data_IF_076219761294
#
_entry.id   IF_076219761294
#
_cell.length_a   1.000
_cell.length_b   1.000
_cell.length_c   1.000
_cell.angle_alpha   90.00
_cell.angle_beta   90.00
_cell.angle_gamma   90.00
#
_symmetry.space_group_name_H-M   'P 1'
#
loop_
_entity.id
_entity.type
_entity.pdbx_description
1 polymer ?
#
# COMPACT_ATOMS: atom_id res chain seq x y z
N UNK A 1 2.39 -9.72 29.19
CA UNK A 1 2.22 -8.93 27.98
C UNK A 1 3.30 -7.73 28.33
N UNK A 2 4.01 -7.03 26.91
CA UNK A 2 4.60 -6.57 26.94
C UNK A 2 4.36 -4.71 26.53
N UNK A 3 4.93 -4.04 27.43
CA UNK A 3 4.31 -2.45 27.25
C UNK A 3 5.50 -2.00 25.69
N UNK A 4 4.42 -1.86 24.89
CA UNK A 4 4.89 -1.00 23.73
C UNK A 4 4.43 0.90 24.05
N UNK A 5 5.56 1.41 22.70
CA UNK A 5 5.82 3.14 23.22
C UNK A 5 5.07 3.06 21.33
N UNK A 6 4.20 4.34 21.16
CA UNK A 6 4.45 4.92 19.94
C UNK A 6 3.68 5.67 19.94
N UNK A 7 2.68 6.48 18.79
CA UNK A 7 2.38 7.22 18.51
C UNK A 7 0.54 7.21 18.27
N UNK A 8 -0.20 7.40 18.86
CA UNK A 8 -1.81 7.33 18.92
C UNK A 8 -2.16 8.35 18.65
N UNK A 9 -4.27 8.08 17.53
CA UNK A 9 -5.10 9.44 17.96
C UNK A 9 -5.55 8.93 18.70
N UNK A 10 -6.00 9.47 19.40
CA UNK A 10 -7.51 9.53 20.59
C UNK A 10 -8.93 9.66 20.22
N UNK A 11 -8.75 10.25 19.46
CA UNK A 11 -10.23 10.49 18.68
C UNK A 11 -10.03 11.16 17.09
N UNK A 12 -11.04 11.64 16.79
CA UNK A 12 -10.92 11.71 15.04
C UNK A 12 -9.97 13.16 14.60
N UNK A 13 -10.60 13.84 15.87
CA UNK A 13 -10.04 15.49 15.68
C UNK A 13 -8.57 15.88 15.90
N UNK A 14 -8.39 15.12 17.05
CA UNK A 14 -6.60 15.53 17.66
C UNK A 14 -5.78 14.51 16.78
N UNK A 15 -4.39 15.26 16.96
CA UNK A 15 -3.45 14.80 16.32
C UNK A 15 -2.63 13.72 17.35
N UNK A 16 -2.22 12.75 16.44
CA UNK A 16 -0.49 11.97 16.71
C UNK A 16 -0.65 12.30 17.97
N UNK A 17 -0.36 11.54 19.45
CA UNK A 17 0.57 11.70 20.44
C UNK A 17 1.18 10.49 20.76
N UNK A 18 2.20 10.83 21.84
CA UNK A 18 3.03 9.90 22.51
C UNK A 18 2.21 8.77 23.54
N UNK A 19 2.06 7.70 23.09
CA UNK A 19 1.08 6.78 23.69
C UNK A 19 1.83 5.10 24.24
N UNK A 20 1.24 5.15 25.34
CA UNK A 20 1.86 3.57 25.75
C UNK A 20 1.02 2.29 26.13
N UNK A 21 1.03 1.41 24.95
CA UNK A 21 -0.23 0.19 25.22
C UNK A 21 0.66 -1.17 25.80
N UNK A 22 -0.39 -2.44 25.65
CA UNK A 22 0.40 -3.50 25.79
C UNK A 22 0.46 -4.59 24.89
N UNK A 23 1.23 -5.13 24.24
CA UNK A 23 1.34 -6.21 23.49
C UNK A 23 0.94 -7.48 24.11
N UNK A 24 0.03 -8.28 23.16
CA UNK A 24 0.09 -9.58 24.03
C UNK A 24 1.62 -10.30 23.85
N UNK A 25 1.76 -11.18 24.46
CA UNK A 25 2.93 -12.50 24.80
C UNK A 25 2.52 -13.23 23.36
N UNK A 26 4.09 -13.69 23.08
CA UNK A 26 4.33 -14.18 21.55
C UNK A 26 3.95 -15.95 21.98
N UNK A 27 2.98 -15.93 21.21
CA UNK A 27 2.49 -17.80 20.68
C UNK A 27 3.42 -18.56 20.12
N UNK A 28 3.22 -19.58 20.07
CA UNK A 28 4.54 -20.69 19.45
C UNK A 28 4.85 -20.13 17.99
N UNK A 29 3.80 -19.62 17.27
CA UNK A 29 3.18 -19.43 15.96
C UNK A 29 4.12 -17.84 15.44
N UNK A 30 4.18 -17.21 16.56
CA UNK A 30 4.54 -15.49 16.89
C UNK A 30 5.53 -15.64 16.65
N UNK A 31 6.53 -13.84 15.95
CA UNK A 31 7.51 -13.73 15.52
C UNK A 31 7.38 -12.24 16.36
N UNK A 32 8.22 -12.01 16.53
CA UNK A 32 8.64 -10.31 17.60
C UNK A 32 9.43 -9.81 16.72
N UNK A 33 9.22 -8.10 16.37
CA UNK A 33 9.58 -7.14 15.48
C UNK A 33 9.99 -6.36 16.26
N UNK A 34 11.29 -5.51 16.14
CA UNK A 34 11.67 -4.91 16.33
C UNK A 34 11.45 -3.24 15.07
N UNK A 35 10.41 -2.56 15.38
CA UNK A 35 10.48 -2.08 14.61
C UNK A 35 10.93 -0.54 13.98
N UNK A 36 11.79 -0.51 12.95
CA UNK A 36 13.09 0.29 12.74
C UNK A 36 12.79 1.36 11.53
N UNK A 37 11.48 1.33 10.78
CA UNK A 37 10.86 2.03 9.60
C UNK A 37 9.39 1.93 9.62
N UNK A 38 8.84 2.76 9.61
CA UNK A 38 7.05 2.44 9.36
C UNK A 38 6.83 3.57 8.16
N UNK A 39 6.17 3.53 7.26
CA UNK A 39 5.71 3.91 5.79
C UNK A 39 4.53 5.15 6.41
N UNK A 40 4.60 5.87 5.96
CA UNK A 40 3.57 6.96 6.09
C UNK A 40 2.16 6.24 4.73
N UNK A 41 0.54 6.17 4.73
CA UNK A 41 -0.19 5.33 3.82
C UNK A 41 -1.24 6.73 3.90
N UNK A 42 -2.02 7.35 2.85
CA UNK A 42 -3.32 7.94 3.22
C UNK A 42 -4.44 7.28 3.94
N UNK A 43 -4.45 5.92 3.57
CA UNK A 43 -4.89 5.42 4.55
C UNK A 43 -4.72 5.16 5.72
N UNK A 44 -4.06 5.54 6.67
CA UNK A 44 -3.65 6.19 8.10
C UNK A 44 -4.57 7.15 8.48
N UNK A 45 -4.27 8.88 7.52
CA UNK A 45 -5.13 9.59 7.60
C UNK A 45 -6.55 9.45 7.79
N UNK A 46 -7.18 8.83 6.76
CA UNK A 46 -8.23 8.15 6.61
C UNK A 46 -9.20 7.47 7.40
N UNK A 47 -8.04 6.51 8.69
CA UNK A 47 -8.50 5.80 9.61
C UNK A 47 -8.49 6.72 10.67
N UNK A 48 -7.59 7.35 11.58
CA UNK A 48 -7.36 8.76 12.05
C UNK A 48 -8.39 9.55 12.16
N UNK A 49 -8.87 9.93 10.80
CA UNK A 49 -9.88 11.02 10.99
C UNK A 49 -11.31 10.76 10.95
N UNK A 50 -11.18 9.24 10.84
CA UNK A 50 -12.83 8.41 10.89
C UNK A 50 -13.25 8.44 9.87
N UNK A 51 -12.87 9.06 8.81
CA UNK A 51 -13.30 9.27 7.41
C UNK A 51 -14.55 8.23 6.93
N UNK A 52 -13.95 7.14 7.12
CA UNK A 52 -14.39 5.28 6.61
C UNK A 52 -15.52 5.12 7.83
N UNK A 53 -15.90 5.89 8.66
CA UNK A 53 -16.59 5.66 10.00
C UNK A 53 -16.67 4.43 10.63
N UNK A 54 -15.28 4.14 10.90
CA UNK A 54 -15.14 2.40 11.01
C UNK A 54 -13.73 2.83 12.41
N UNK A 55 -13.13 3.89 12.55
CA UNK A 55 -12.47 3.94 13.59
C UNK A 55 -12.83 3.70 14.75
N UNK A 56 -11.54 2.77 15.80
CA UNK A 56 -11.90 2.24 16.93
C UNK A 56 -11.00 2.84 17.77
N UNK A 57 -11.00 3.85 18.98
CA UNK A 57 -9.66 4.73 19.41
C UNK A 57 -9.61 3.42 20.87
N UNK A 58 -8.33 3.91 21.67
CA UNK A 58 -6.98 4.87 20.62
C UNK A 58 -6.64 3.89 19.51
N UNK A 59 -5.78 4.64 18.33
CA UNK A 59 -5.43 3.59 17.08
C UNK A 59 -3.92 4.34 17.01
N UNK A 60 -3.19 2.92 17.43
CA UNK A 60 -1.24 3.70 16.62
C UNK A 60 -1.91 2.78 15.05
N UNK A 61 -1.63 3.60 14.25
CA UNK A 61 -1.50 3.76 12.68
C UNK A 61 -0.17 2.48 12.43
N UNK A 62 -0.52 2.99 10.91
CA UNK A 62 0.79 1.74 10.06
C UNK A 62 0.96 0.58 10.06
N UNK A 63 0.98 0.41 8.37
CA UNK A 63 0.43 -0.68 8.25
C UNK A 63 1.94 -1.20 6.91
N UNK A 64 2.87 -0.51 6.74
CA UNK A 64 4.31 -0.31 6.31
C UNK A 64 5.02 -0.87 7.17
N UNK A 65 5.60 -1.57 7.63
CA UNK A 65 6.67 -1.97 9.26
C UNK A 65 7.66 -2.55 8.12
N UNK A 66 8.78 -2.13 8.06
CA UNK A 66 10.10 -2.55 8.43
C UNK A 66 10.69 -3.00 9.12
N UNK A 67 11.63 -4.01 9.97
CA UNK A 67 12.31 -4.41 11.08
C UNK A 67 12.85 -5.70 11.20
N UNK A 68 13.24 -5.64 12.21
CA UNK A 68 14.20 -6.76 12.55
C UNK A 68 13.50 -7.83 13.51
N UNK A 69 13.88 -9.23 13.28
CA UNK A 69 13.33 -10.23 14.54
C UNK A 69 13.90 -9.96 15.81
N UNK A 70 13.00 -10.35 16.76
CA UNK A 70 14.35 -9.89 17.94
C UNK A 70 14.19 -11.72 18.82
N UNK A 71 12.73 -11.79 18.53
CA UNK A 71 12.31 -13.28 19.32
C UNK A 71 11.58 -13.97 18.08
N UNK A 72 11.61 -15.46 18.65
CA UNK A 72 10.48 -16.25 17.78
C UNK A 72 10.04 -16.98 18.66
N UNK A 73 8.86 -17.78 18.35
CA UNK A 73 8.01 -18.63 18.89
C UNK A 73 8.96 -20.00 18.89
N UNK A 74 8.64 -21.01 19.43
CA UNK A 74 8.73 -22.49 19.59
C UNK A 74 8.34 -23.01 18.11
N UNK A 75 7.44 -23.24 17.40
CA UNK A 75 6.71 -23.90 16.41
C UNK A 75 7.26 -22.51 14.91
N UNK A 76 7.72 -21.52 15.38
CA UNK A 76 8.67 -20.73 14.06
C UNK A 76 9.60 -21.23 13.30
N UNK A 77 9.44 -21.48 12.19
CA UNK A 77 10.72 -21.95 11.06
C UNK A 77 10.81 -21.14 10.19
N UNK A 78 10.04 -20.57 9.75
CA UNK A 78 10.39 -19.43 8.43
C UNK A 78 11.48 -18.32 8.81
N UNK A 79 11.48 -18.26 10.13
CA UNK A 79 12.22 -16.79 10.33
C UNK A 79 13.57 -17.19 11.61
N UNK A 80 14.26 -16.51 11.58
CA UNK A 80 14.83 -16.19 13.07
C UNK A 80 15.34 -15.23 13.62
N UNK A 81 16.29 -14.81 15.03
CA UNK A 81 16.68 -13.61 15.17
C UNK A 81 17.72 -13.01 14.37
N UNK A 82 17.06 -11.59 13.95
CA UNK A 82 18.37 -10.72 13.39
C UNK A 82 17.92 -10.89 12.00
N UNK A 83 16.78 -11.35 11.41
CA UNK A 83 16.14 -11.65 10.07
C UNK A 83 15.50 -10.08 9.85
N UNK A 84 15.28 -9.97 8.61
CA UNK A 84 14.55 -8.35 7.90
C UNK A 84 14.01 -8.90 7.29
N UNK A 85 12.55 -8.75 8.53
CA UNK A 85 11.17 -8.46 8.14
C UNK A 85 10.48 -7.65 7.87
N UNK A 86 9.57 -7.76 7.38
CA UNK A 86 8.15 -6.71 7.20
C UNK A 86 6.58 -7.67 7.02
N UNK A 87 5.91 -6.21 7.71
CA UNK A 87 4.18 -6.90 7.97
C UNK A 87 3.84 -6.04 7.19
N UNK A 88 2.97 -6.23 6.14
CA UNK A 88 1.96 -5.16 5.57
C UNK A 88 0.66 -4.78 6.36
N UNK A 89 -0.60 -5.02 5.44
CA UNK A 89 -1.98 -4.49 5.53
C UNK A 89 -2.75 -5.11 6.65
N UNK A 90 -2.20 -6.73 6.75
CA UNK A 90 -3.02 -7.10 7.67
C UNK A 90 -2.04 -8.42 8.41
N UNK A 91 -2.93 -8.98 9.19
CA UNK A 91 -1.79 -10.04 10.66
C UNK A 91 -2.03 -11.22 10.77
N UNK A 92 -3.84 -11.21 10.30
CA UNK A 92 -4.38 -13.02 10.17
C UNK A 92 -5.44 -12.75 9.24
N UNK A 93 -5.91 -13.91 8.87
CA UNK A 93 -6.78 -14.16 8.09
C UNK A 93 -8.11 -15.52 8.35
N UNK A 94 -8.73 -16.04 7.72
CA UNK A 94 -9.76 -16.99 8.45
C UNK A 94 -8.80 -18.56 8.03
N UNK A 95 -8.53 -18.94 9.04
CA UNK A 95 -7.53 -19.98 9.16
C UNK A 95 -9.17 -21.35 8.90
N UNK A 96 -8.88 -22.00 7.99
CA UNK A 96 -9.85 -23.21 7.22
C UNK A 96 -11.29 -22.65 6.35
N UNK A 97 -10.81 -21.44 6.26
CA UNK A 97 -12.28 -21.47 5.01
C UNK A 97 -11.81 -22.02 3.67
N UNK A 98 -12.64 -22.88 2.81
CA UNK A 98 -13.38 -22.76 2.11
C UNK A 98 -11.49 -22.54 0.79
N UNK A 99 -11.42 -20.98 0.70
CA UNK A 99 -10.96 -19.97 0.09
C UNK A 99 -9.47 -19.90 0.12
N UNK A 100 -9.26 -20.82 1.51
CA UNK A 100 -7.69 -20.53 1.54
C UNK A 100 -6.75 -21.11 0.82
N UNK A 101 -7.51 -22.23 -0.20
CA UNK A 101 -6.70 -22.62 -1.34
C UNK A 101 -5.81 -21.99 -2.39
N UNK A 102 -6.29 -20.55 -2.22
CA UNK A 102 -6.13 -19.58 -3.87
C UNK A 102 -4.95 -18.60 -3.34
N UNK A 103 -4.41 -18.44 -2.34
CA UNK A 103 -3.10 -17.51 -2.42
C UNK A 103 -4.48 -15.61 -2.39
N UNK A 104 -5.17 -16.06 -1.68
CA UNK A 104 -6.34 -14.58 -1.50
C UNK A 104 -6.49 -14.41 -0.35
N UNK A 105 -5.67 -14.10 0.67
CA UNK A 105 -6.39 -14.13 2.16
C UNK A 105 -7.16 -12.49 2.14
N UNK A 106 -6.71 -11.59 1.44
CA UNK A 106 -6.90 -10.62 0.90
C UNK A 106 -8.58 -10.16 0.68
N UNK A 107 -9.08 -11.29 0.24
CA UNK A 107 -10.66 -10.96 0.13
C UNK A 107 -11.66 -11.83 0.87
N UNK A 108 -10.49 -12.31 1.89
CA UNK A 108 -11.73 -13.65 2.52
C UNK A 108 -12.08 -12.90 3.99
N UNK A 109 -13.39 -13.35 4.16
CA UNK A 109 -14.03 -12.69 5.44
C UNK A 109 -13.14 -13.66 6.58
N UNK A 110 -13.08 -12.56 7.51
CA UNK A 110 -12.42 -12.99 8.94
C UNK A 110 -10.65 -12.30 8.81
N UNK A 111 -9.94 -11.31 7.58
CA UNK A 111 -9.19 -10.30 7.51
C UNK A 111 -9.20 -9.68 8.67
N UNK A 112 -7.72 -9.66 8.93
CA UNK A 112 -7.25 -8.82 10.45
C UNK A 112 -6.02 -7.95 9.74
N UNK A 113 -6.76 -6.65 10.11
CA UNK A 113 -5.97 -5.70 9.60
C UNK A 113 -5.19 -5.17 10.64
N UNK A 114 -3.86 -4.85 10.25
CA UNK A 114 -2.65 -4.51 11.01
C UNK A 114 -2.90 -3.67 12.19
N UNK A 115 -3.99 -2.54 11.97
CA UNK A 115 -4.26 -1.55 13.34
C UNK A 115 -6.10 -1.56 12.86
N UNK A 116 -6.74 -0.96 13.50
CA UNK A 116 -7.98 -0.76 13.71
C UNK A 116 -8.93 -1.73 13.49
N UNK A 117 -8.50 -3.13 13.85
CA UNK A 117 -9.70 -4.25 13.60
C UNK A 117 -9.47 -5.22 14.88
N UNK A 118 -10.02 -6.33 15.17
CA UNK A 118 -10.48 -7.06 16.56
C UNK A 118 -9.35 -7.97 16.46
N UNK A 119 -8.18 -8.00 17.15
CA UNK A 119 -7.21 -8.76 17.58
C UNK A 119 -7.88 -10.13 18.55
N UNK A 120 -8.36 -11.19 18.08
CA UNK A 120 -8.96 -12.40 18.58
C UNK A 120 -8.02 -13.28 19.26
N UNK A 121 -6.51 -13.17 19.20
CA UNK A 121 -5.62 -13.78 20.29
C UNK A 121 -5.24 -12.57 21.44
N UNK A 122 -5.43 -11.25 21.22
CA UNK A 122 -5.51 -10.46 22.41
C UNK A 122 -6.52 -9.98 23.24
N UNK A 123 -7.74 -10.98 23.25
CA UNK A 123 -8.84 -10.60 24.36
C UNK A 123 -9.97 -10.01 23.02
N UNK A 124 -9.57 -10.08 21.94
CA UNK A 124 -10.43 -9.52 21.24
C UNK A 124 -10.04 -7.28 20.93
N UNK A 125 -8.91 -7.14 22.09
CA UNK A 125 -8.83 -5.56 22.08
C UNK A 125 -8.55 -5.27 20.44
N UNK A 126 -8.30 -4.00 20.37
CA UNK A 126 -7.78 -3.42 18.63
C UNK A 126 -6.53 -3.59 18.82
N UNK A 127 -6.71 -4.31 16.99
CA UNK A 127 -5.03 -4.24 16.46
C UNK A 127 -4.66 -2.89 16.28
N UNK A 128 -2.94 -2.67 16.98
CA UNK A 128 -1.96 -1.32 17.10
C UNK A 128 -1.44 -1.65 15.81
N UNK A 129 -0.75 -0.64 15.18
CA UNK A 129 0.20 -0.59 13.90
C UNK A 129 1.56 -0.35 14.49
N UNK A 130 2.33 -0.07 13.27
CA UNK A 130 3.76 0.27 13.33
C UNK A 130 4.27 1.43 13.47
N UNK A 131 3.20 2.62 13.76
CA UNK A 131 4.25 3.80 14.66
C UNK A 131 4.09 3.46 15.78
N UNK A 132 5.35 2.12 16.48
CA UNK A 132 5.51 2.04 17.84
C UNK A 132 6.58 1.23 17.60
N UNK A 133 6.93 0.85 18.54
CA UNK A 133 8.79 0.27 18.80
C UNK A 133 8.68 -0.89 18.57
N UNK A 134 7.68 -1.63 18.49
CA UNK A 134 7.68 -3.42 18.53
C UNK A 134 6.03 -4.20 17.80
N UNK A 135 5.82 -5.06 17.30
CA UNK A 135 4.75 -6.00 17.05
C UNK A 135 5.15 -7.43 16.99
N UNK A 136 4.23 -8.45 17.45
CA UNK A 136 4.03 -9.85 17.12
C UNK A 136 3.33 -9.92 16.19
N UNK A 137 3.57 -10.93 15.55
CA UNK A 137 2.90 -11.24 14.65
C UNK A 137 2.94 -12.65 14.31
N UNK A 138 1.82 -13.66 13.83
CA UNK A 138 2.00 -14.90 13.51
C UNK A 138 3.53 -15.22 12.36
N UNK A 139 3.67 -16.05 12.15
CA UNK A 139 4.98 -16.64 11.35
C UNK A 139 4.27 -16.36 9.77
N UNK A 140 2.88 -16.33 9.60
CA UNK A 140 2.43 -16.59 8.28
C UNK A 140 1.99 -15.42 7.69
N UNK A 141 2.17 -14.30 8.36
CA UNK A 141 1.99 -12.89 8.25
C UNK A 141 3.45 -11.64 8.26
N UNK A 142 4.05 -12.94 8.50
CA UNK A 142 5.74 -11.64 7.97
C UNK A 142 6.14 -12.32 6.65
N UNK A 143 6.99 -11.40 6.32
CA UNK A 143 7.91 -10.98 4.90
C UNK A 143 9.01 -11.19 4.99
N UNK A 144 10.34 -11.64 4.32
CA UNK A 144 11.37 -11.13 4.28
C UNK A 144 11.35 -10.03 3.26
N UNK A 145 12.21 -9.34 3.58
CA UNK A 145 12.90 -8.17 3.00
C UNK A 145 14.45 -8.52 2.49
N UNK A 146 14.38 -8.54 1.20
CA UNK A 146 15.72 -8.64 0.63
C UNK A 146 16.71 -7.64 0.96
N UNK A 147 17.96 -8.54 1.07
CA UNK A 147 19.01 -7.94 1.82
C UNK A 147 19.28 -6.48 0.97
N UNK A 148 19.54 -6.69 -0.28
CA UNK A 148 19.77 -5.33 -1.13
C UNK A 148 18.93 -4.38 -0.76
N UNK A 149 17.92 -4.53 -0.64
CA UNK A 149 16.16 -3.64 -0.36
C UNK A 149 16.76 -2.89 0.62
N UNK A 150 17.06 -1.05 0.82
CA UNK A 150 17.27 -0.82 2.37
C UNK A 150 15.74 -0.91 2.62
N UNK A 151 15.87 -1.29 4.27
CA UNK A 151 14.41 -1.56 4.86
C UNK A 151 13.43 -0.01 5.18
N UNK A 152 14.23 1.06 5.04
CA UNK A 152 13.57 2.43 5.00
C UNK A 152 12.55 2.69 3.87
N UNK A 153 13.60 2.26 2.69
CA UNK A 153 12.53 2.43 1.71
C UNK A 153 11.73 1.32 1.11
N UNK A 154 12.02 0.39 1.74
CA UNK A 154 11.33 -1.23 1.46
C UNK A 154 10.06 -1.19 1.90
N UNK A 155 10.12 -0.11 3.32
CA UNK A 155 8.74 -0.17 4.41
C UNK A 155 7.64 0.49 3.27
N UNK A 156 7.46 1.14 2.40
CA UNK A 156 6.17 1.39 1.45
C UNK A 156 5.64 0.47 0.31
N UNK A 157 6.52 -1.05 0.06
CA UNK A 157 6.64 -1.49 -0.74
C UNK A 157 5.57 -2.61 0.05
N UNK A 158 5.15 -2.93 1.08
CA UNK A 158 4.32 -3.44 1.61
C UNK A 158 2.71 -3.00 1.35
N UNK A 159 2.55 -1.83 1.09
CA UNK A 159 1.54 -1.03 0.49
C UNK A 159 1.23 -1.05 -0.88
N UNK A 160 2.04 0.53 -0.94
CA UNK A 160 2.12 1.07 -1.92
C UNK A 160 2.47 0.21 -3.33
N UNK A 161 3.79 -0.56 -2.97
CA UNK A 161 4.45 -2.13 -3.77
C UNK A 161 3.47 -2.92 -4.22
N UNK A 162 2.83 -3.52 -3.46
CA UNK A 162 2.00 -4.56 -3.78
C UNK A 162 0.45 -4.39 -4.11
N UNK A 163 0.04 -3.48 -3.51
CA UNK A 163 -1.03 -2.70 -4.51
C UNK A 163 -1.18 -2.32 -5.98
N UNK A 164 -0.25 -1.94 -6.26
CA UNK A 164 0.46 -1.52 -7.78
C UNK A 164 0.80 -3.16 -8.38
N UNK A 165 2.01 -3.81 -7.86
CA UNK A 165 2.30 -4.67 -8.49
C UNK A 165 0.75 -6.01 -8.24
N UNK A 166 0.38 -6.30 -7.69
CA UNK A 166 -0.98 -7.12 -7.59
C UNK A 166 -1.56 -6.86 -9.26
N UNK A 167 -2.33 -6.17 -9.38
CA UNK A 167 -3.16 -5.66 -10.77
C UNK A 167 -1.92 -5.72 -12.04
N UNK A 168 -0.87 -5.44 -11.63
CA UNK A 168 -0.13 -5.02 -12.88
C UNK A 168 0.09 -6.74 -13.84
N UNK A 169 0.28 -7.72 -12.32
CA UNK A 169 0.59 -9.06 -12.70
C UNK A 169 -0.46 -9.75 -12.89
N UNK A 170 -1.69 -9.52 -12.24
CA UNK A 170 -2.99 -10.29 -12.70
C UNK A 170 -3.28 -9.86 -14.10
N UNK A 171 -3.60 -8.28 -14.58
CA UNK A 171 -3.65 -8.40 -15.94
C UNK A 171 -2.52 -8.41 -16.89
N UNK A 172 -1.71 -9.11 -16.35
CA UNK A 172 -0.50 -9.48 -17.34
C UNK A 172 0.59 -8.23 -17.47
N UNK A 173 0.98 -6.97 -17.16
CA UNK A 173 1.35 -6.36 -17.93
C UNK A 173 2.63 -6.43 -18.16
N UNK A 174 3.29 -6.19 -19.35
CA UNK A 174 4.30 -7.00 -19.57
C UNK A 174 4.74 -6.23 -21.18
N UNK A 175 5.57 -6.54 -21.68
CA UNK A 175 5.99 -6.57 -23.28
C UNK A 175 4.89 -6.43 -24.33
N UNK A 176 4.96 -5.22 -24.95
CA UNK A 176 3.83 -4.96 -25.77
C UNK A 176 2.31 -4.66 -25.14
N UNK A 177 1.89 -4.45 -23.66
CA UNK A 177 1.33 -3.69 -23.54
C UNK A 177 1.65 -2.70 -23.18
N UNK A 178 0.46 -1.67 -23.67
CA UNK A 178 0.22 -0.37 -22.85
C UNK A 178 -0.46 0.11 -22.12
N UNK A 179 0.03 0.77 -20.16
CA UNK A 179 -0.80 0.75 -19.31
C UNK A 179 -0.53 1.83 -19.09
N UNK A 180 -2.01 2.66 -18.60
CA UNK A 180 -1.87 4.00 -17.85
C UNK A 180 -1.99 4.40 -16.47
N UNK A 181 -1.20 4.61 -15.67
CA UNK A 181 -0.93 4.87 -14.18
C UNK A 181 -1.58 6.55 -14.16
N UNK A 182 -2.63 6.40 -13.49
CA UNK A 182 -3.33 7.34 -12.89
C UNK A 182 -3.33 8.10 -11.62
N UNK A 183 -2.82 9.16 -11.63
CA UNK A 183 -1.62 9.49 -10.67
C UNK A 183 -0.49 9.56 -10.31
N UNK A 184 0.73 10.60 -10.11
CA UNK A 184 1.78 10.27 -9.71
C UNK A 184 1.94 10.84 -8.42
N UNK A 185 1.27 9.92 -7.24
CA UNK A 185 1.27 9.75 -6.06
C UNK A 185 2.21 8.78 -5.70
N UNK A 186 2.00 8.55 -4.20
CA UNK A 186 2.79 7.40 -3.31
C UNK A 186 2.45 5.87 -3.97
N UNK A 187 1.37 6.01 -4.88
CA UNK A 187 1.26 4.83 -5.13
C UNK A 187 1.43 5.05 -6.59
N UNK A 188 1.16 6.18 -7.44
CA UNK A 188 1.62 5.82 -8.90
C UNK A 188 3.08 6.00 -9.01
N UNK A 189 4.01 6.03 -8.60
CA UNK A 189 5.44 6.19 -8.62
C UNK A 189 5.69 4.74 -8.41
N UNK A 190 5.02 3.87 -7.05
CA UNK A 190 5.64 2.53 -8.00
C UNK A 190 4.78 1.85 -9.26
N UNK A 191 3.70 2.35 -9.33
CA UNK A 191 3.36 1.64 -10.35
C UNK A 191 3.84 1.81 -11.90
N UNK A 192 4.38 3.42 -11.72
CA UNK A 192 5.44 3.35 -13.13
C UNK A 192 6.68 2.53 -12.76
N UNK A 193 7.57 2.23 -11.72
CA UNK A 193 8.72 1.55 -11.66
C UNK A 193 8.49 0.22 -11.54
N UNK A 194 7.78 -0.45 -10.89
CA UNK A 194 7.11 -1.79 -11.13
C UNK A 194 6.67 -2.18 -12.94
N UNK A 195 5.46 -1.72 -13.44
CA UNK A 195 5.09 -1.87 -14.64
C UNK A 195 6.38 -1.44 -15.68
N UNK A 196 7.19 -0.19 -15.58
CA UNK A 196 8.05 -0.52 -16.33
C UNK A 196 9.06 -1.61 -16.24
N UNK A 197 9.69 -2.17 -15.19
CA UNK A 197 10.23 -3.13 -14.98
C UNK A 197 9.71 -4.40 -15.53
N UNK A 198 8.32 -4.93 -15.47
CA UNK A 198 7.77 -6.05 -15.84
C UNK A 198 7.98 -5.73 -17.69
N UNK A 199 8.86 -4.61 -18.68
CA UNK A 199 8.25 -4.83 -19.55
C UNK A 199 7.06 -4.00 -20.44
N UNK A 200 6.30 -3.23 -19.57
CA UNK A 200 5.40 -2.57 -20.01
C UNK A 200 5.63 -1.77 -20.68
N UNK A 201 4.72 -0.70 -21.61
CA UNK A 201 4.93 0.72 -21.94
C UNK A 201 4.25 1.37 -20.99
N UNK A 202 4.72 2.25 -20.18
CA UNK A 202 3.60 2.91 -18.60
C UNK A 202 3.51 4.51 -19.63
N UNK A 203 2.49 4.77 -19.66
CA UNK A 203 2.11 6.04 -20.22
C UNK A 203 1.76 6.28 -17.84
N UNK A 204 2.04 7.88 -17.67
CA UNK A 204 1.29 8.76 -17.03
C UNK A 204 0.52 9.49 -17.17
N UNK A 205 -0.99 9.61 -16.58
CA UNK A 205 -2.15 10.59 -16.40
C UNK A 205 -2.03 10.88 -15.31
N UNK A 206 -1.67 12.32 -14.90
CA UNK A 206 -1.67 12.98 -14.28
C UNK A 206 -2.35 14.16 -14.42
N UNK A 207 -2.76 14.85 -13.24
CA UNK A 207 -3.81 16.15 -13.26
C UNK A 207 -2.82 17.39 -13.86
N UNK A 208 -1.61 17.57 -13.73
CA UNK A 208 -0.42 18.63 -14.16
C UNK A 208 0.72 18.35 -14.41
N UNK A 209 1.62 19.07 -15.12
CA UNK A 209 2.92 18.89 -15.59
C UNK A 209 4.35 18.36 -14.65
N UNK A 210 3.63 19.18 -13.48
CA UNK A 210 4.95 19.52 -12.56
C UNK A 210 5.80 17.97 -11.84
N UNK A 211 5.60 16.65 -11.99
CA UNK A 211 5.75 15.65 -11.51
C UNK A 211 6.65 14.96 -13.29
N UNK A 212 6.73 15.72 -14.29
CA UNK A 212 6.31 14.94 -15.64
C UNK A 212 8.32 14.51 -15.90
N UNK A 213 9.11 15.26 -14.89
CA UNK A 213 9.86 14.78 -15.29
C UNK A 213 10.30 13.34 -14.26
N UNK A 214 10.18 13.65 -13.47
CA UNK A 214 10.25 12.39 -12.55
C UNK A 214 9.89 11.21 -13.02
N UNK A 215 8.41 11.62 -13.46
CA UNK A 215 7.46 9.92 -13.82
C UNK A 215 8.38 9.38 -15.19
N UNK A 216 9.44 10.72 -15.95
CA UNK A 216 10.23 9.75 -17.38
C UNK A 216 11.03 9.10 -16.49
N UNK A 217 11.61 9.56 -15.17
CA UNK A 217 13.05 9.50 -15.28
C UNK A 217 12.62 7.85 -14.20
N UNK A 218 11.52 7.58 -13.85
CA UNK A 218 11.37 6.57 -13.10
C UNK A 218 10.69 5.38 -14.27
N UNK A 219 11.20 5.67 -15.19
CA UNK A 219 10.41 4.78 -15.80
C UNK A 219 9.58 5.06 -17.12
N UNK A 220 8.50 5.62 -17.05
CA UNK A 220 7.56 6.03 -17.77
C UNK A 220 7.83 6.50 -19.49
N UNK A 221 7.63 5.85 -20.53
CA UNK A 221 7.41 6.21 -21.75
C UNK A 221 6.95 7.41 -22.12
N UNK A 222 5.74 7.57 -21.15
CA UNK A 222 5.09 9.08 -22.01
C UNK A 222 4.38 9.70 -20.45
N UNK A 223 4.27 11.11 -20.69
CA UNK A 223 3.34 11.99 -19.77
C UNK A 223 2.29 12.63 -19.83
N UNK A 224 0.96 12.79 -19.34
CA UNK A 224 0.42 13.77 -20.26
C UNK A 224 -0.79 14.16 -18.70
N UNK A 225 -0.95 15.46 -19.06
CA UNK A 225 -1.94 16.82 -17.83
C UNK A 225 -3.37 16.00 -18.63
N UNK A 226 -3.86 15.38 -17.94
CA UNK A 226 -5.32 15.39 -17.15
C UNK A 226 -6.61 16.52 -17.41
N UNK A 227 -5.87 17.76 -17.17
CA UNK A 227 -6.63 18.91 -17.22
C UNK A 227 -6.75 19.49 -18.49
N UNK A 228 -5.68 18.83 -19.51
CA UNK A 228 -5.70 19.06 -21.31
C UNK A 228 -6.40 17.99 -21.97
N UNK A 229 -7.65 18.87 -22.25
CA UNK A 229 -8.89 18.22 -22.83
C UNK A 229 -8.54 16.96 -24.11
N UNK A 230 -7.43 17.95 -25.24
CA UNK A 230 -6.77 17.23 -25.89
C UNK A 230 -6.28 15.86 -25.64
N UNK A 231 -5.80 15.71 -24.80
CA UNK A 231 -4.84 14.50 -23.71
C UNK A 231 -6.21 13.25 -23.72
N UNK A 232 -7.49 13.61 -24.11
CA UNK A 232 -8.53 12.30 -23.96
C UNK A 232 -8.73 11.99 -25.13
N UNK A 233 -8.64 13.05 -26.66
CA UNK A 233 -9.03 12.45 -27.89
C UNK A 233 -7.86 11.90 -28.37
N UNK A 234 -6.36 12.13 -27.94
CA UNK A 234 -5.31 11.65 -28.39
C UNK A 234 -4.98 10.21 -28.32
N UNK A 235 -5.02 10.39 -26.85
CA UNK A 235 -5.14 8.77 -26.64
C UNK A 235 -6.28 7.62 -26.34
N UNK A 236 -7.59 8.23 -27.05
CA UNK A 236 -8.75 7.42 -26.90
C UNK A 236 -8.17 6.11 -27.56
N UNK A 237 -8.94 4.65 -27.09
CA UNK A 237 -8.56 3.69 -27.86
C UNK A 237 -6.96 2.85 -27.56
N UNK A 238 -6.24 3.64 -26.35
CA UNK A 238 -5.07 3.33 -26.66
C UNK A 238 -4.13 1.97 -25.84
N UNK A 239 -5.22 2.20 -24.28
CA UNK A 239 -4.53 1.41 -23.54
C UNK A 239 -5.07 -0.12 -22.88
N UNK A 240 -4.34 -0.81 -23.41
CA UNK A 240 -4.91 -2.57 -22.85
C UNK A 240 -5.15 -2.05 -21.52
N UNK A 241 -4.35 -1.46 -20.40
CA UNK A 241 -4.76 -1.76 -19.06
C UNK A 241 -4.65 0.10 -18.25
N UNK A 242 -5.45 0.50 -17.30
CA UNK A 242 -5.50 1.51 -16.71
C UNK A 242 -5.22 0.94 -15.24
N UNK A 243 -4.86 1.63 -14.35
CA UNK A 243 -4.64 1.40 -12.89
C UNK A 243 -4.67 2.71 -12.78
N UNK A 244 -6.16 2.92 -11.73
CA UNK A 244 -6.14 4.23 -11.06
C UNK A 244 -5.99 4.16 -9.67
N UNK A 245 -4.89 5.19 -9.28
CA UNK A 245 -4.32 5.78 -8.06
C UNK A 245 -5.24 6.47 -7.24
N UNK A 246 -6.27 7.35 -8.24
CA UNK A 246 -6.93 8.60 -7.73
C UNK A 246 -7.71 8.53 -6.58
N UNK A 247 -7.87 9.01 -5.01
CA UNK A 247 -8.87 8.69 -3.98
C UNK A 247 -9.83 10.29 -4.37
N UNK A 248 -9.72 10.67 -5.39
CA UNK A 248 -10.34 12.29 -5.71
C UNK A 248 -11.53 11.87 -7.07
N UNK A 249 -12.72 12.61 -6.81
CA UNK A 249 -13.82 12.67 -8.21
C UNK A 249 -13.05 12.75 -9.98
N UNK A 250 -12.68 11.68 -10.41
CA UNK A 250 -12.56 12.16 -11.96
C UNK A 250 -13.75 11.63 -13.23
N UNK A 251 -13.81 12.03 -13.89
CA UNK A 251 -14.19 11.92 -14.99
C UNK A 251 -13.89 10.10 -15.97
N UNK A 252 -15.02 9.11 -15.09
CA UNK A 252 -14.76 7.55 -15.36
C UNK A 252 -15.10 7.47 -16.69
N UNK A 253 -15.70 8.29 -17.42
CA UNK A 253 -16.22 7.65 -18.62
C UNK A 253 -15.25 8.35 -19.79
N UNK A 254 -14.58 9.69 -19.55
CA UNK A 254 -13.46 9.94 -19.74
C UNK A 254 -12.87 8.59 -19.91
N UNK A 255 -12.06 8.42 -18.93
CA UNK A 255 -11.04 7.20 -19.05
C UNK A 255 -11.32 6.28 -19.79
N UNK A 256 -12.26 5.72 -19.59
CA UNK A 256 -12.46 4.19 -20.04
C UNK A 256 -12.84 4.11 -21.49
N UNK A 257 -12.99 5.81 -22.19
CA UNK A 257 -12.83 5.71 -23.74
C UNK A 257 -11.30 5.82 -23.89
N UNK A 258 -10.48 5.75 -23.12
CA UNK A 258 -9.12 5.56 -23.45
C UNK A 258 -8.58 4.24 -23.64
N UNK A 259 -9.64 3.16 -22.77
CA UNK A 259 -9.23 1.89 -23.39
C UNK A 259 -9.54 1.08 -24.74
N UNK A 260 -9.06 0.31 -25.36
CA UNK A 260 -8.93 -0.60 -25.99
C UNK A 260 -9.90 -1.64 -26.20
N UNK A 261 -10.48 -2.35 -27.69
CA UNK A 261 -11.00 -3.05 -26.94
C UNK A 261 -11.04 -4.31 -25.96
N UNK A 262 -11.65 -4.76 -25.35
CA UNK A 262 -11.15 -6.00 -24.29
C UNK A 262 -10.53 -5.12 -22.87
N UNK A 263 -9.94 -3.80 -23.08
CA UNK A 263 -9.30 -3.36 -22.35
C UNK A 263 -9.59 -3.09 -20.80
N UNK A 264 -9.08 -3.20 -19.55
CA UNK A 264 -9.58 -3.09 -18.30
C UNK A 264 -8.99 -1.86 -17.73
N UNK A 265 -9.69 -1.07 -16.45
CA UNK A 265 -9.79 -0.11 -16.27
C UNK A 265 -9.88 -0.54 -14.27
N UNK A 266 -8.78 -0.87 -13.51
CA UNK A 266 -8.70 -1.07 -12.41
C UNK A 266 -8.41 -0.16 -11.43
N UNK A 267 -9.28 -0.11 -10.32
CA UNK A 267 -9.37 0.96 -9.62
C UNK A 267 -8.40 0.49 -7.77
N UNK A 268 -7.31 1.44 -7.58
CA UNK A 268 -6.60 0.88 -6.48
C UNK A 268 -6.63 1.84 -5.27
N UNK A 269 -6.97 3.50 -6.17
CA UNK A 269 -7.41 4.44 -5.09
C UNK A 269 -8.59 4.60 -4.46
N UNK A 270 -9.60 4.55 -3.56
CA UNK A 270 -10.71 5.04 -2.46
C UNK A 270 -11.01 6.24 -2.61
N UNK A 271 -11.92 6.46 -3.81
CA UNK A 271 -12.63 7.77 -4.18
C UNK A 271 -14.04 7.78 -2.79
N UNK A 272 -14.51 8.84 -2.33
CA UNK A 272 -15.33 9.15 -1.22
C UNK A 272 -16.49 8.67 -1.54
N UNK A 273 -17.09 8.77 -3.35
CA UNK A 273 -18.15 9.48 -3.35
C UNK A 273 -18.54 7.96 -4.61
N UNK A 274 -20.07 7.51 -4.73
CA UNK A 274 -20.39 6.61 -5.87
C UNK A 274 -19.45 6.89 -7.21
N UNK A 275 -18.96 5.53 -7.92
CA UNK A 275 -18.71 6.01 -9.32
C UNK A 275 -19.94 6.71 -10.44
N UNK A 276 -20.03 7.06 -11.15
CA UNK A 276 -20.97 7.03 -12.23
C UNK A 276 -20.38 6.51 -13.05
N UNK A 277 -20.69 5.41 -13.74
CA UNK A 277 -20.44 5.02 -14.87
C UNK A 277 -21.22 4.81 -15.80
N UNK A 278 -21.24 4.95 -17.39
CA UNK A 278 -22.93 5.05 -18.43
C UNK A 278 -22.30 3.57 -18.82
N UNK A 279 -23.22 2.90 -18.85
CA UNK A 279 -23.15 1.58 -19.69
C UNK A 279 -22.36 1.65 -20.89
N UNK A 280 -23.01 2.50 -21.74
CA UNK A 280 -21.84 2.73 -23.09
C UNK A 280 -20.53 3.00 -23.30
N UNK A 281 -20.46 3.64 -21.66
CA UNK A 281 -18.75 3.48 -21.63
C UNK A 281 -17.67 2.05 -21.62
N UNK A 282 -18.84 0.93 -21.86
CA UNK A 282 -18.48 -0.29 -21.79
C UNK A 282 -18.71 -0.97 -22.66
N UNK A 283 -19.93 -1.35 -22.94
CA UNK A 283 -20.31 -1.98 -24.18
C UNK A 283 -19.92 -2.01 -25.04
N UNK A 284 -19.94 -0.89 -26.09
CA UNK A 284 -18.97 -1.31 -27.65
C UNK A 284 -17.55 -1.78 -27.67
N UNK A 285 -17.22 -1.34 -26.30
CA UNK A 285 -15.43 -1.59 -26.65
C UNK A 285 -15.42 -3.53 -25.60
N UNK A 286 -16.68 -3.75 -25.10
CA UNK A 286 -16.10 -5.06 -23.93
C UNK A 286 -15.28 -4.94 -22.93
N UNK A 287 -15.25 -3.43 -22.61
CA UNK A 287 -14.49 -3.26 -21.66
C UNK A 287 -14.73 -3.58 -20.04
N UNK A 288 -13.89 -3.86 -18.89
CA UNK A 288 -14.08 -4.04 -17.94
C UNK A 288 -13.36 -2.68 -16.87
N UNK A 289 -14.61 -2.68 -15.97
CA UNK A 289 -14.24 -1.68 -14.77
C UNK A 289 -13.76 -3.11 -13.27
N UNK A 290 -12.95 -3.09 -12.78
CA UNK A 290 -12.29 -3.91 -11.96
C UNK A 290 -11.61 -3.05 -10.42
N UNK A 291 -11.97 -3.75 -9.46
CA UNK A 291 -11.12 -3.34 -8.18
C UNK A 291 -9.87 -4.37 -7.97
N UNK A 292 -8.78 -3.95 -7.38
CA UNK A 292 -7.72 -4.50 -6.96
C UNK A 292 -7.83 -3.88 -5.57
N UNK A 293 -7.37 -5.20 -4.65
CA UNK A 293 -6.95 -4.36 -2.95
C UNK A 293 -5.38 -5.51 -2.23
N UNK A 294 -4.88 -4.63 -2.32
CA UNK A 294 -3.39 -5.09 -1.76
C UNK A 294 -2.95 -6.46 -2.66
N UNK A 295 -2.39 -7.48 -1.90
CA UNK A 295 -2.24 -8.82 -2.77
C UNK A 295 -2.32 -9.73 -1.28
N UNK A 296 -1.99 -11.12 -1.76
CA UNK A 296 -2.09 -11.80 -0.76
C UNK A 296 -0.41 -12.10 -0.11
N UNK A 297 0.07 -12.76 0.79
CA UNK A 297 0.85 -12.60 1.56
C UNK A 297 1.78 -13.41 0.63
N UNK A 298 1.37 -14.60 -0.07
CA UNK A 298 2.20 -14.85 -0.91
C UNK A 298 2.50 -13.77 -2.33
N UNK A 299 1.35 -13.26 -2.88
CA UNK A 299 1.95 -12.17 -3.94
C UNK A 299 2.76 -11.21 -3.14
N UNK A 300 2.71 -10.47 -2.12
CA UNK A 300 3.33 -9.83 -1.14
C UNK A 300 5.19 -10.08 -1.29
N UNK A 301 5.35 -11.28 -1.10
CA UNK A 301 6.47 -11.81 -0.96
C UNK A 301 6.96 -11.80 -2.32
N UNK A 302 6.34 -12.19 -3.20
CA UNK A 302 6.94 -12.27 -4.53
C UNK A 302 7.03 -11.00 -5.23
N UNK A 303 6.47 -10.15 -5.04
CA UNK A 303 6.39 -8.51 -5.32
C UNK A 303 7.91 -7.99 -4.48
N UNK A 304 8.23 -8.40 -3.31
CA UNK A 304 9.56 -8.21 -3.09
C UNK A 304 10.72 -8.81 -3.58
N UNK A 305 10.10 -9.82 -3.59
CA UNK A 305 11.47 -10.60 -4.22
C UNK A 305 11.58 -10.05 -6.23
N UNK A 306 10.44 -9.62 -6.71
CA UNK A 306 10.94 -8.72 -7.98
C UNK A 306 11.42 -7.50 -7.98
N UNK A 307 10.99 -6.95 -6.68
CA UNK A 307 11.52 -5.52 -6.41
C UNK A 307 13.09 -5.80 -6.26
N UNK A 308 13.40 -6.96 -5.44
CA UNK A 308 14.94 -6.91 -5.05
C UNK A 308 15.79 -7.63 -5.99
N UNK A 309 15.20 -8.25 -6.95
CA UNK A 309 15.59 -8.42 -8.39
C UNK A 309 15.80 -7.47 -9.10
N UNK A 310 15.06 -6.38 -9.57
CA UNK A 310 15.40 -5.27 -10.33
C UNK A 310 15.97 -4.08 -9.70
N UNK A 311 16.48 -4.20 -8.10
CA UNK A 311 16.98 -2.76 -7.22
C UNK A 311 15.65 -1.97 -7.65
N UNK A 312 14.28 -1.96 -6.90
CA UNK A 312 12.68 -1.45 -7.36
C UNK A 312 12.86 -1.35 -5.34
N UNK A 313 12.80 0.24 -5.31
CA UNK A 313 13.06 0.70 -3.97
C UNK A 313 11.08 1.89 -4.03
N UNK A 314 11.02 2.27 -2.91
CA UNK A 314 10.00 3.63 -2.94
C UNK A 314 10.80 5.06 -2.76
N UNK A 315 10.21 5.87 -3.56
CA UNK A 315 11.37 6.86 -3.44
C UNK A 315 10.88 7.80 -2.13
N UNK A 316 11.67 7.98 -0.93
CA UNK A 316 11.25 8.39 0.04
C UNK A 316 11.78 9.91 1.17
N UNK A 317 10.77 10.40 2.10
CA UNK A 317 11.37 11.40 2.09
C UNK A 317 11.19 10.83 4.07
N UNK A 318 12.39 10.98 5.10
CA UNK A 318 12.91 10.54 6.01
C UNK A 318 12.42 11.39 6.79
N UNK A 319 11.30 11.35 8.31
CA UNK A 319 10.83 11.73 9.19
C UNK A 319 10.98 11.06 10.38
N UNK A 320 11.52 11.97 11.20
CA UNK A 320 11.12 11.31 12.81
C UNK A 320 9.67 11.44 13.04
N UNK A 321 9.57 10.68 14.39
CA UNK A 321 7.75 10.14 14.51
C UNK A 321 7.29 11.69 15.37
N UNK A 322 7.88 12.41 15.91
CA UNK A 322 7.41 13.85 15.92
C UNK A 322 6.88 15.02 15.31
N UNK A 323 7.78 14.45 13.83
CA UNK A 323 6.80 15.26 12.98
C UNK A 323 5.87 14.49 12.26
N UNK A 324 5.30 13.65 11.97
CA UNK A 324 4.34 12.62 11.88
C UNK A 324 2.53 13.29 11.33
N UNK A 325 2.34 14.57 12.41
CA UNK A 325 0.89 15.50 12.34
C UNK A 325 1.27 16.37 11.10
N UNK A 326 2.95 16.69 10.76
CA UNK A 326 3.25 17.99 9.69
C UNK A 326 3.12 16.50 8.17
N UNK A 327 3.66 15.99 8.86
CA UNK A 327 3.58 15.19 7.46
C UNK A 327 2.44 14.52 6.89
N UNK A 328 1.39 14.32 7.82
CA UNK A 328 0.08 14.16 7.36
C UNK A 328 -0.46 15.25 6.35
N UNK A 329 -0.14 16.70 7.23
CA UNK A 329 -1.14 17.83 5.98
C UNK A 329 0.00 18.05 4.97
N UNK A 330 1.25 17.74 4.71
CA UNK A 330 1.97 17.21 3.83
C UNK A 330 1.79 16.43 2.30
N UNK A 331 1.14 14.84 3.09
CA UNK A 331 0.98 14.14 2.56
C UNK A 331 -0.86 14.51 1.53
N UNK A 332 -1.14 15.26 2.22
CA UNK A 332 -2.92 15.60 2.21
C UNK A 332 -2.96 16.87 0.70
N UNK A 333 -1.52 17.98 1.11
CA UNK A 333 -1.36 18.51 -0.25
C UNK A 333 -0.35 17.93 -1.50
N UNK A 334 -0.18 16.61 -1.38
CA UNK A 334 0.84 15.93 -2.61
C UNK A 334 2.46 16.72 -2.40
N UNK A 335 2.57 17.51 -1.22
CA UNK A 335 3.95 18.17 -1.12
C UNK A 335 4.55 17.01 -0.58
N UNK A 336 5.13 15.99 -1.13
CA UNK A 336 6.01 14.79 -1.01
C UNK A 336 6.75 14.19 -2.06
N UNK A 337 7.74 13.59 -2.08
CA UNK A 337 8.32 12.73 -3.72
C UNK A 337 8.92 11.47 -2.66
N UNK A 338 8.32 10.22 -2.69
CA UNK A 338 6.82 10.37 -3.08
C UNK A 338 6.19 9.93 -1.02
N UNK A 339 6.94 9.52 -0.54
CA UNK A 339 6.57 8.72 0.12
C UNK A 339 7.51 9.08 1.86
N UNK A 340 6.94 9.53 2.66
CA UNK A 340 7.28 9.65 3.91
C UNK A 340 7.57 8.27 4.73
N UNK A 341 8.58 8.04 5.53
CA UNK A 341 8.80 7.27 6.47
C UNK A 341 9.54 7.37 7.26
N UNK A 342 9.00 7.01 8.77
CA UNK A 342 9.01 7.06 10.45
C UNK A 342 10.71 6.67 10.56
N UNK A 343 11.62 7.65 10.72
CA UNK A 343 12.51 6.40 11.79
C UNK A 343 12.56 6.09 13.19
N UNK A 344 11.69 4.71 13.25
CA UNK A 344 11.46 5.12 14.87
C UNK A 344 12.38 4.42 15.87
N UNK A 345 13.21 5.08 15.63
CA UNK A 345 15.17 5.17 16.23
C UNK A 345 14.05 6.67 17.43
N UNK A 346 13.82 7.30 16.36
CA UNK A 346 13.29 8.81 17.20
C UNK A 346 12.32 8.58 18.31
N UNK A 347 11.52 7.63 18.64
CA UNK A 347 10.88 7.24 19.60
C UNK A 347 11.35 7.35 20.53
N UNK A 348 12.97 7.61 20.93
CA UNK A 348 13.79 7.87 21.99
C UNK A 348 14.60 8.92 22.19
N UNK A 349 13.95 10.29 20.98
CA UNK A 349 14.89 11.00 21.10
C UNK A 349 13.91 12.08 21.92
#
# INVERSE_FOLDING_TARGET
>A
MAIARGYAATDATKPLTPFTFERREPNEDDVVIDIKFAGICHSDIHTVRNEWKNAVYPIVPGHEIAGIVTAVGSAVTKFKVGDRVGVGCFVDSCVGCAARDVDNEQYMPGLVQTYNDVDTLNGNAATQGGYSDHIVVKEGYVLSIPENLPLDAAAPLLCAGITLYSPLHHWQAGPGKKVAIVGMGGLGHMGVKIGSAMGADITVLSQGLSKKEDGLKLGAKEYYATSDAETFTKLAGTFDLIICTAGVAIDWNAYLGLLKVNGSMVIVGAPEHAIPVHAFSLIPGRKSLSGSMIGSIKETQDMLDFCGKHDIVSEIEMIKIQDVNEAYERVLKSDVRYRFVIDMASLDA
#
